data_IF_063999178486
#
_entry.id   IF_063999178486
#
_cell.length_a   1.000
_cell.length_b   1.000
_cell.length_c   1.000
_cell.angle_alpha   90.00
_cell.angle_beta   90.00
_cell.angle_gamma   90.00
#
_symmetry.space_group_name_H-M   'P 1'
#
loop_
_entity.id
_entity.type
_entity.pdbx_description
1 polymer ?
#
# COMPACT_ATOMS: atom_id res chain seq x y z
N UNK A 1 -4.46 15.91 0.11
CA UNK A 1 -4.39 16.58 -1.38
C UNK A 1 -4.35 15.13 -2.53
N UNK A 2 -3.85 15.17 -3.40
CA UNK A 2 -3.68 14.52 -4.44
C UNK A 2 -2.43 14.03 -4.69
N UNK A 3 -2.08 12.54 -5.64
CA UNK A 3 -1.18 12.16 -5.82
C UNK A 3 -1.08 11.58 -7.29
N UNK A 4 -0.84 11.94 -8.00
CA UNK A 4 -0.52 12.03 -9.55
C UNK A 4 0.40 11.10 -10.26
N UNK A 5 0.91 9.95 -10.39
CA UNK A 5 1.61 9.29 -10.71
C UNK A 5 1.51 8.88 -12.32
N UNK A 6 2.42 9.06 -13.27
CA UNK A 6 1.96 9.25 -14.89
C UNK A 6 2.85 7.74 -14.82
N UNK A 7 2.70 7.00 -14.80
CA UNK A 7 3.04 5.06 -15.52
C UNK A 7 2.68 5.30 -17.17
N UNK A 8 2.85 6.03 -17.62
CA UNK A 8 3.07 5.68 -19.02
C UNK A 8 4.34 5.44 -19.46
N UNK A 9 3.97 4.62 -20.28
CA UNK A 9 5.42 4.75 -21.26
C UNK A 9 5.76 6.13 -22.01
N UNK A 10 7.03 6.41 -21.89
CA UNK A 10 7.64 7.97 -21.74
C UNK A 10 7.83 7.81 -23.55
N UNK A 11 7.82 8.99 -24.20
CA UNK A 11 8.45 8.71 -25.44
C UNK A 11 9.52 9.63 -25.14
N UNK A 12 10.72 9.31 -26.72
CA UNK A 12 11.98 9.78 -26.28
C UNK A 12 11.94 11.58 -25.56
N UNK A 13 11.02 12.20 -26.45
CA UNK A 13 11.00 13.60 -26.01
C UNK A 13 10.68 14.11 -25.22
N UNK A 14 9.75 13.16 -24.24
CA UNK A 14 9.12 13.62 -22.85
C UNK A 14 10.57 12.60 -21.83
N UNK A 15 11.19 12.60 -22.10
CA UNK A 15 12.33 12.01 -21.36
C UNK A 15 13.11 13.37 -20.65
N UNK A 16 13.81 14.32 -19.85
CA UNK A 16 14.31 14.79 -19.22
C UNK A 16 15.87 14.17 -19.41
N UNK A 17 16.72 15.53 -19.56
CA UNK A 17 18.19 15.63 -19.20
C UNK A 17 18.48 14.78 -18.29
N UNK A 18 17.77 14.61 -17.08
CA UNK A 18 18.37 14.08 -16.14
C UNK A 18 18.77 12.46 -16.51
N UNK A 19 19.63 11.75 -15.52
CA UNK A 19 20.29 10.63 -15.72
C UNK A 19 19.28 10.36 -14.06
N UNK A 20 19.08 9.05 -15.05
CA UNK A 20 18.55 8.06 -13.69
C UNK A 20 19.22 7.57 -12.88
N UNK A 21 18.80 7.87 -11.22
CA UNK A 21 20.11 7.77 -10.61
C UNK A 21 20.65 6.47 -10.53
N UNK A 22 22.00 6.50 -10.55
CA UNK A 22 22.79 5.36 -10.31
C UNK A 22 22.14 4.38 -9.26
N UNK A 23 22.14 2.85 -9.33
CA UNK A 23 21.73 1.78 -8.18
C UNK A 23 20.66 1.98 -7.94
N UNK A 24 19.21 2.36 -8.51
CA UNK A 24 17.88 2.48 -8.25
C UNK A 24 17.46 0.62 -8.52
N UNK A 25 17.85 -0.06 -7.31
CA UNK A 25 16.82 -1.37 -7.63
C UNK A 25 15.73 -1.26 -7.84
N UNK A 26 14.80 -0.39 -7.23
CA UNK A 26 13.56 -0.55 -7.16
C UNK A 26 12.90 0.99 -6.59
N UNK A 27 11.27 1.27 -7.41
CA UNK A 27 11.13 2.58 -8.08
C UNK A 27 10.31 2.66 -6.64
N UNK A 28 9.47 1.96 -5.92
CA UNK A 28 8.57 2.18 -4.56
C UNK A 28 9.08 0.82 -3.56
N UNK A 29 9.70 1.10 -2.66
CA UNK A 29 10.05 0.38 -1.50
C UNK A 29 9.00 0.94 0.13
N UNK A 30 8.33 -0.96 -0.21
CA UNK A 30 8.02 -0.74 1.38
C UNK A 30 8.67 -0.90 2.93
N UNK A 31 7.95 -0.44 3.58
CA UNK A 31 8.99 -0.82 4.67
C UNK A 31 8.46 -0.27 6.00
N UNK A 32 8.76 -0.83 7.41
CA UNK A 32 8.57 -0.18 8.86
C UNK A 32 8.90 0.34 9.17
N UNK A 33 10.10 0.91 8.60
CA UNK A 33 11.04 1.74 9.67
C UNK A 33 11.42 3.39 8.76
N UNK A 34 11.38 4.39 9.17
CA UNK A 34 12.44 5.81 8.66
C UNK A 34 13.42 5.83 7.85
N UNK A 35 13.90 4.98 8.87
CA UNK A 35 15.59 5.07 7.84
C UNK A 35 15.96 3.84 7.16
N UNK A 36 14.90 2.92 6.63
CA UNK A 36 15.12 2.23 5.42
C UNK A 36 14.51 2.64 4.24
N UNK A 37 15.26 3.93 4.22
CA UNK A 37 15.13 4.61 2.72
C UNK A 37 15.94 4.19 1.29
N UNK A 38 15.17 2.94 0.80
CA UNK A 38 15.78 2.01 -0.60
C UNK A 38 15.47 2.50 -1.70
N UNK A 39 14.40 3.17 -1.68
CA UNK A 39 13.44 3.59 -3.00
C UNK A 39 13.50 4.69 -3.50
N UNK A 40 13.43 5.01 -4.57
CA UNK A 40 12.87 6.56 -4.82
C UNK A 40 11.16 7.17 -3.94
N UNK A 41 10.71 6.22 -3.98
CA UNK A 41 9.63 6.83 -3.11
C UNK A 41 9.19 5.59 -2.01
N UNK A 42 9.43 5.93 -0.66
CA UNK A 42 9.69 5.04 0.45
C UNK A 42 8.15 5.13 1.34
N UNK A 43 7.56 3.98 1.36
CA UNK A 43 6.15 4.05 1.89
C UNK A 43 5.95 3.37 3.30
N UNK A 44 6.13 3.73 4.52
CA UNK A 44 6.24 3.41 6.17
C UNK A 44 4.73 2.60 6.15
N UNK A 45 5.04 1.78 6.55
CA UNK A 45 3.53 0.66 6.92
C UNK A 45 3.40 0.45 8.39
N UNK A 46 2.89 0.18 9.26
CA UNK A 46 2.38 -0.13 10.51
C UNK A 46 3.59 -1.49 10.93
N UNK A 47 3.85 -1.83 11.59
CA UNK A 47 5.22 -3.30 11.68
C UNK A 47 3.97 -4.81 11.54
N UNK A 48 2.70 -4.67 11.49
CA UNK A 48 2.26 -5.55 11.35
C UNK A 48 1.65 -5.97 10.19
N UNK A 49 1.65 -4.84 9.17
CA UNK A 49 1.42 -5.06 7.76
C UNK A 49 2.42 -6.10 6.98
N UNK A 50 1.78 -6.67 5.75
CA UNK A 50 2.79 -6.89 4.82
C UNK A 50 3.31 -6.17 4.07
N UNK A 51 4.69 -6.37 4.25
CA UNK A 51 5.49 -5.55 2.93
C UNK A 51 6.23 -6.37 1.84
N UNK A 52 5.77 -7.85 1.70
CA UNK A 52 6.05 -8.98 0.71
C UNK A 52 5.40 -8.86 -0.27
N UNK A 53 4.20 -8.09 0.23
CA UNK A 53 2.99 -8.21 -0.99
C UNK A 53 2.78 -6.73 -1.29
N UNK A 54 3.26 -6.64 -2.89
CA UNK A 54 3.18 -5.00 -3.42
C UNK A 54 1.97 -4.19 -3.30
N UNK A 55 1.62 -5.44 -3.66
CA UNK A 55 0.01 -5.21 -4.18
C UNK A 55 -1.19 -5.02 -2.60
N UNK A 56 -0.84 -4.95 -1.59
CA UNK A 56 -1.42 -4.98 -0.25
C UNK A 56 -0.51 -3.91 0.30
N UNK A 57 0.37 -4.02 -0.23
CA UNK A 57 1.60 -2.44 0.59
C UNK A 57 0.42 -1.11 -0.27
N UNK A 58 0.69 -1.13 -1.36
CA UNK A 58 0.03 -0.64 -2.64
C UNK A 58 -1.65 -0.08 -2.24
N UNK A 59 -2.18 -1.04 -1.82
CA UNK A 59 -3.51 -0.79 -1.48
C UNK A 59 -3.42 0.31 -0.37
N UNK A 60 -2.62 -0.46 1.19
CA UNK A 60 -2.67 0.45 2.26
C UNK A 60 -1.84 1.40 1.87
N UNK A 61 -1.01 2.51 1.13
CA UNK A 61 -0.45 3.34 0.76
C UNK A 61 -1.76 4.16 0.31
N UNK A 62 -2.04 3.71 -0.27
CA UNK A 62 -3.46 4.78 -1.31
C UNK A 62 -5.09 4.83 -0.11
N UNK A 63 -4.98 3.95 1.03
CA UNK A 63 -5.58 3.90 1.77
C UNK A 63 -5.96 5.00 3.18
N UNK A 64 -4.49 5.10 3.32
CA UNK A 64 -3.68 5.30 5.02
C UNK A 64 -3.30 6.95 4.56
N UNK A 65 -3.08 6.97 3.33
CA UNK A 65 -2.09 8.39 3.13
C UNK A 65 -2.73 9.48 2.67
N UNK A 66 -2.89 10.79 3.31
CA UNK A 66 -2.96 11.97 3.03
C UNK A 66 -1.61 12.86 2.19
N UNK A 67 -1.48 13.19 0.97
CA UNK A 67 -0.79 13.13 0.18
C UNK A 67 -0.04 14.06 1.27
N UNK A 68 -0.82 15.40 1.34
CA UNK A 68 -0.14 16.96 1.69
C UNK A 68 0.67 16.71 3.25
N UNK A 69 -0.31 15.65 4.18
CA UNK A 69 0.01 15.60 5.78
C UNK A 69 1.21 14.73 5.75
N UNK A 70 0.99 13.47 4.94
CA UNK A 70 1.81 12.62 5.12
C UNK A 70 3.17 12.16 4.46
N UNK A 71 3.56 13.17 3.46
CA UNK A 71 4.55 13.30 2.29
C UNK A 71 5.69 14.24 3.14
N UNK A 72 6.65 13.90 2.75
CA UNK A 72 8.43 14.20 3.25
C UNK A 72 9.55 13.98 2.02
N UNK A 73 10.24 14.75 2.06
CA UNK A 73 11.50 14.75 0.49
C UNK A 73 12.75 14.86 1.89
N UNK A 74 13.28 13.41 1.32
CA UNK A 74 14.79 13.39 2.44
C UNK A 74 15.56 12.64 1.09
N UNK A 75 17.02 13.37 1.42
CA UNK A 75 17.99 13.35 0.49
C UNK A 75 17.45 12.63 -1.17
N UNK A 76 16.72 13.81 -1.55
CA UNK A 76 16.32 13.66 -2.95
C UNK A 76 15.09 12.07 -3.07
N UNK A 77 14.64 11.50 -2.17
CA UNK A 77 13.58 10.60 -1.93
C UNK A 77 12.32 10.78 -1.30
N UNK A 78 11.22 10.55 -1.85
CA UNK A 78 9.88 10.85 -1.45
C UNK A 78 9.64 9.94 -0.12
N UNK A 79 9.14 10.01 0.77
CA UNK A 79 8.69 9.49 1.91
C UNK A 79 7.32 9.76 2.26
N UNK A 80 6.35 8.16 2.29
CA UNK A 80 4.97 8.36 2.77
C UNK A 80 4.83 7.55 4.03
N UNK A 81 4.45 8.68 4.99
CA UNK A 81 3.96 7.83 6.35
C UNK A 81 2.60 7.08 5.83
N UNK A 82 2.51 5.85 5.74
CA UNK A 82 0.89 5.42 5.63
C UNK A 82 0.71 4.05 6.86
N UNK A 83 1.20 4.76 7.83
CA UNK A 83 0.86 4.32 9.30
C UNK A 83 -0.57 4.77 9.51
N UNK A 84 -0.94 3.99 10.30
CA UNK A 84 -2.60 3.96 10.93
C UNK A 84 -1.95 5.56 11.78
N UNK A 85 -3.65 6.59 12.05
CA UNK A 85 -3.26 7.61 12.70
C UNK A 85 -4.26 7.43 14.24
N UNK A 86 -3.15 7.68 15.27
CA UNK A 86 -4.23 7.84 16.20
C UNK A 86 -5.25 8.72 16.54
N UNK A 87 -5.72 8.63 17.09
CA UNK A 87 -7.23 9.91 17.57
C UNK A 87 -6.29 10.49 18.50
N UNK A 88 -6.73 11.88 18.71
CA UNK A 88 -6.08 13.08 19.45
C UNK A 88 -4.37 13.43 19.13
N UNK A 89 -4.10 12.75 17.78
CA UNK A 89 -2.44 12.56 17.77
C UNK A 89 -2.61 13.65 16.64
N UNK A 90 -1.68 15.07 16.17
CA UNK A 90 -1.53 15.75 15.31
C UNK A 90 -3.03 16.31 15.19
N UNK A 91 -3.91 16.49 15.44
CA UNK A 91 -5.37 17.07 14.93
C UNK A 91 -6.29 15.84 14.24
N UNK A 92 -5.57 14.37 14.69
CA UNK A 92 -6.60 13.41 14.08
C UNK A 92 -8.06 13.46 15.24
N UNK A 93 -9.09 13.54 14.45
CA UNK A 93 -10.29 13.71 15.69
C UNK A 93 -11.22 12.23 15.68
N UNK A 94 -11.19 11.57 14.54
CA UNK A 94 -12.12 10.30 15.07
C UNK A 94 -11.08 8.92 14.85
N UNK A 95 -11.93 7.63 15.41
CA UNK A 95 -10.73 6.53 15.22
C UNK A 95 -10.45 6.41 13.61
N UNK A 96 -9.34 5.62 13.75
CA UNK A 96 -8.88 4.82 12.69
C UNK A 96 -9.77 3.68 12.56
N UNK A 97 -10.66 3.57 10.72
CA UNK A 97 -11.21 2.20 10.68
C UNK A 97 -10.47 1.06 10.39
N UNK A 98 -10.98 0.03 10.84
CA UNK A 98 -10.32 -1.36 10.69
C UNK A 98 -10.52 -2.24 9.02
N UNK A 99 -9.67 -2.74 8.53
CA UNK A 99 -9.90 -3.59 7.71
C UNK A 99 -11.01 -4.24 7.50
N UNK A 100 -11.86 -3.96 6.23
CA UNK A 100 -13.29 -4.32 5.57
C UNK A 100 -13.10 -5.93 5.63
N UNK A 101 -12.83 -6.60 6.23
CA UNK A 101 -12.59 -8.02 6.05
C UNK A 101 -13.98 -9.22 5.78
N UNK A 102 -13.61 -10.27 5.06
CA UNK A 102 -14.99 -10.63 5.09
C UNK A 102 -14.71 -12.07 6.18
N UNK A 103 -15.67 -12.40 6.94
CA UNK A 103 -15.76 -13.43 8.34
C UNK A 103 -15.33 -14.62 7.41
N UNK A 104 -14.84 -15.49 8.34
CA UNK A 104 -14.59 -16.86 7.94
C UNK A 104 -15.80 -17.61 7.78
N UNK A 105 -16.95 -17.71 7.90
CA UNK A 105 -18.25 -17.88 7.82
C UNK A 105 -18.43 -17.46 6.06
N UNK A 106 -18.16 -16.56 6.11
CA UNK A 106 -18.32 -15.61 4.59
C UNK A 106 -17.61 -16.87 3.22
N UNK A 107 -16.07 -16.17 3.92
CA UNK A 107 -15.51 -17.18 3.06
C UNK A 107 -15.32 -18.47 2.50
N UNK A 108 -15.64 -19.25 4.02
CA UNK A 108 -16.12 -20.62 3.18
C UNK A 108 -17.34 -20.93 2.70
N UNK A 109 -18.62 -20.05 3.16
CA UNK A 109 -19.73 -19.92 1.98
C UNK A 109 -19.47 -19.53 0.19
N UNK A 110 -18.38 -18.77 0.15
CA UNK A 110 -18.16 -18.39 -1.34
C UNK A 110 -17.57 -19.89 -1.80
N UNK A 111 -16.19 -20.40 -0.79
CA UNK A 111 -15.48 -21.57 -1.42
C UNK A 111 -16.20 -22.58 -1.77
N UNK A 112 -16.79 -22.81 -1.14
CA UNK A 112 -18.00 -23.92 -1.19
C UNK A 112 -18.83 -23.75 -2.62
N UNK A 113 -19.22 -22.81 -2.88
CA UNK A 113 -20.30 -22.79 -4.48
C UNK A 113 -19.09 -22.15 -5.53
N UNK A 114 -17.90 -21.49 -5.19
CA UNK A 114 -16.51 -21.33 -6.50
C UNK A 114 -17.26 -22.57 -7.77
N UNK A 115 -16.41 -23.58 -7.33
CA UNK A 115 -16.78 -24.69 -8.34
C UNK A 115 -18.00 -24.82 -9.16
N UNK A 116 -19.33 -24.51 -8.67
CA UNK A 116 -20.49 -24.47 -8.80
C UNK A 116 -20.65 -23.26 -9.27
N UNK A 117 -20.37 -22.07 -9.60
CA UNK A 117 -20.96 -21.07 -10.64
C UNK A 117 -20.30 -21.04 -11.67
N UNK A 118 -19.13 -22.06 -12.09
CA UNK A 118 -18.48 -21.89 -13.41
C UNK A 118 -17.61 -20.64 -13.69
N UNK A 119 -17.67 -20.12 -13.08
CA UNK A 119 -16.56 -18.75 -13.20
C UNK A 119 -14.85 -18.70 -13.47
N UNK A 120 -14.68 -19.93 -13.65
CA UNK A 120 -12.86 -19.53 -13.75
C UNK A 120 -12.38 -20.17 -12.29
N UNK A 121 -10.91 -20.26 -12.29
CA UNK A 121 -10.13 -20.51 -11.53
C UNK A 121 -10.70 -19.91 -10.22
N UNK A 122 -10.01 -20.82 -8.94
CA UNK A 122 -10.43 -20.29 -7.67
C UNK A 122 -9.49 -19.18 -7.50
N UNK A 123 -10.14 -18.15 -6.82
CA UNK A 123 -9.51 -17.03 -6.09
C UNK A 123 -9.60 -17.42 -4.42
N UNK A 124 -8.80 -17.53 -3.76
CA UNK A 124 -8.39 -17.08 -2.25
C UNK A 124 -9.15 -15.77 -1.88
N UNK A 125 -9.77 -15.73 -0.70
CA UNK A 125 -10.50 -14.29 -0.48
C UNK A 125 -8.85 -13.40 0.35
N UNK A 126 -8.83 -12.18 -0.12
CA UNK A 126 -7.66 -11.50 0.13
C UNK A 126 -8.05 -11.51 1.36
N UNK A 127 -9.12 -11.02 2.58
CA UNK A 127 -9.09 -11.05 3.63
C UNK A 127 -7.88 -12.55 4.29
N UNK A 128 -7.54 -13.15 3.78
CA UNK A 128 -6.88 -14.54 4.57
C UNK A 128 -5.31 -13.90 5.23
N UNK A 129 -4.79 -12.74 4.20
CA UNK A 129 -3.30 -12.48 4.60
C UNK A 129 -3.49 -12.22 6.20
N UNK A 130 -4.80 -11.30 6.35
CA UNK A 130 -5.19 -10.66 7.57
C UNK A 130 -6.08 -11.34 8.92
N UNK A 131 -5.98 -13.19 8.36
CA UNK A 131 -6.39 -14.31 9.17
C UNK A 131 -6.66 -13.92 10.58
N UNK A 132 -5.33 -13.15 11.38
CA UNK A 132 -5.24 -12.59 12.88
C UNK A 132 -7.00 -12.14 12.93
N UNK A 133 -6.73 -10.85 12.04
CA UNK A 133 -8.03 -9.98 12.33
C UNK A 133 -9.33 -10.06 11.68
N UNK A 134 -9.54 -11.28 11.64
CA UNK A 134 -11.04 -11.79 10.84
C UNK A 134 -11.53 -12.17 12.18
N UNK A 135 -13.20 -11.87 12.05
CA UNK A 135 -13.67 -12.03 12.86
C UNK A 135 -14.92 -13.16 13.17
#
# INVERSE_FOLDING_TARGET
>A
GKILIDATVKLPEETGTIASPENLHKAIHFTHSQNDLKGLINVILDAKEPIDDDYFSLWLWGSNCDPIRDSSFVEGKLVMDSKTKEKGVNGFTREWPGKALSSRATIEAVDKKWASLGIGEFIPSPSLIFSKEIK
#
